data_IF_316094376794
#
_entry.id   IF_316094376794
#
_cell.length_a   1.000
_cell.length_b   1.000
_cell.length_c   1.000
_cell.angle_alpha   90.00
_cell.angle_beta   90.00
_cell.angle_gamma   90.00
#
_symmetry.space_group_name_H-M   'P 1'
#
loop_
_entity.id
_entity.type
_entity.pdbx_description
1 polymer ?
#
# COMPACT_ATOMS: atom_id res chain seq x y z
N UNK A 1 6.96 7.88 9.80
CA UNK A 1 6.41 6.86 9.71
C UNK A 1 5.29 6.51 10.36
N UNK A 2 4.05 6.84 9.93
CA UNK A 2 3.24 6.20 10.62
C UNK A 2 2.97 5.13 11.06
N UNK A 3 3.65 4.16 10.81
CA UNK A 3 3.25 2.63 10.95
C UNK A 3 3.88 2.96 12.67
N UNK A 4 2.76 2.29 13.12
CA UNK A 4 3.12 1.93 15.07
C UNK A 4 3.98 0.97 15.51
N UNK A 5 5.10 1.43 16.06
CA UNK A 5 5.94 0.30 16.45
C UNK A 5 5.18 -0.70 17.64
N UNK A 6 4.75 0.02 18.10
CA UNK A 6 3.87 -0.92 19.21
C UNK A 6 2.09 -0.55 19.26
N UNK A 7 1.58 -1.31 19.25
CA UNK A 7 0.38 -1.26 19.79
C UNK A 7 -0.21 -0.19 20.91
N UNK A 8 -0.94 0.65 20.09
CA UNK A 8 -1.94 1.82 21.18
C UNK A 8 -2.87 0.91 21.81
N UNK A 9 -3.42 1.10 23.57
CA UNK A 9 -3.71 0.57 23.94
C UNK A 9 -5.23 1.55 23.99
N UNK A 10 -5.90 1.36 22.75
CA UNK A 10 -7.02 3.17 23.33
C UNK A 10 -7.87 2.54 24.35
N UNK A 11 -8.24 1.49 24.75
CA UNK A 11 -9.32 1.04 25.79
C UNK A 11 -8.70 0.86 27.72
N UNK A 12 -7.69 1.60 27.82
CA UNK A 12 -6.62 2.41 28.83
C UNK A 12 -7.45 3.35 29.42
N UNK A 13 -8.33 3.43 31.10
CA UNK A 13 -8.99 4.96 31.46
C UNK A 13 -7.61 5.31 31.73
N UNK A 14 -7.73 6.76 31.37
CA UNK A 14 -6.65 7.37 31.98
C UNK A 14 -7.49 8.87 32.70
N UNK A 15 -7.80 9.21 33.57
CA UNK A 15 -8.72 10.36 34.63
C UNK A 15 -10.00 10.38 33.74
N UNK A 16 -10.73 9.24 34.39
CA UNK A 16 -12.00 8.81 34.14
C UNK A 16 -13.22 8.30 32.49
N UNK A 17 -12.35 8.90 31.86
CA UNK A 17 -12.19 8.64 30.32
C UNK A 17 -11.25 7.33 29.73
N UNK A 18 -11.42 6.40 28.73
CA UNK A 18 -10.30 5.96 27.53
C UNK A 18 -10.01 6.76 27.37
N UNK A 19 -8.30 6.36 27.13
CA UNK A 19 -7.26 7.30 25.83
C UNK A 19 -8.03 7.55 24.50
N UNK A 20 -8.61 5.82 24.32
CA UNK A 20 -9.87 6.64 22.82
C UNK A 20 -10.78 7.79 22.76
N UNK A 21 -11.49 7.55 23.77
CA UNK A 21 -12.02 8.83 24.09
C UNK A 21 -11.27 10.64 24.22
N UNK A 22 -10.45 10.37 24.50
CA UNK A 22 -9.63 12.08 24.75
C UNK A 22 -9.21 12.21 23.52
N UNK A 23 -8.34 11.00 22.91
CA UNK A 23 -8.02 11.55 21.81
C UNK A 23 -9.37 11.42 20.56
N UNK A 24 -10.46 11.06 20.52
CA UNK A 24 -11.57 11.56 19.66
C UNK A 24 -12.04 13.10 20.01
N UNK A 25 -12.34 13.48 21.28
CA UNK A 25 -12.46 14.48 21.69
C UNK A 25 -11.20 15.74 20.98
N UNK A 26 -10.31 15.36 20.75
CA UNK A 26 -9.06 16.08 19.99
C UNK A 26 -9.07 16.19 18.45
N UNK A 27 -9.42 15.11 17.94
CA UNK A 27 -10.07 14.96 16.60
C UNK A 27 -11.29 15.48 15.88
N UNK A 28 -12.21 15.93 16.99
CA UNK A 28 -13.65 16.10 16.83
C UNK A 28 -14.27 15.29 16.06
N UNK A 29 -15.73 14.66 16.84
CA UNK A 29 -16.97 14.00 16.88
C UNK A 29 -16.95 13.65 15.37
N UNK A 30 -16.85 14.88 14.63
CA UNK A 30 -17.37 15.32 12.93
C UNK A 30 -16.10 14.19 11.99
N UNK A 31 -15.19 14.23 12.46
CA UNK A 31 -13.87 13.91 11.65
C UNK A 31 -13.87 11.99 11.91
N UNK A 32 -14.15 11.98 13.29
CA UNK A 32 -14.13 10.52 13.23
C UNK A 32 -14.98 10.04 13.60
N UNK A 33 -16.46 10.09 13.48
CA UNK A 33 -17.69 9.67 12.97
C UNK A 33 -17.31 8.79 11.88
N UNK A 34 -17.32 9.07 10.57
CA UNK A 34 -17.20 8.32 8.88
C UNK A 34 -16.23 7.13 9.68
N UNK A 35 -15.48 6.71 10.55
CA UNK A 35 -14.72 5.99 11.03
C UNK A 35 -15.33 4.71 11.89
N UNK A 36 -15.67 5.69 12.84
CA UNK A 36 -16.85 4.85 13.70
C UNK A 36 -17.71 3.90 13.46
N UNK A 37 -18.45 5.00 12.19
CA UNK A 37 -19.86 4.19 11.47
C UNK A 37 -19.47 3.35 10.48
N UNK A 38 -18.05 3.00 9.97
CA UNK A 38 -17.58 1.58 9.12
C UNK A 38 -17.46 1.01 9.83
N UNK A 39 -16.51 1.22 11.52
CA UNK A 39 -15.94 0.43 12.29
C UNK A 39 -17.07 -0.82 13.00
N UNK A 40 -18.74 -0.42 12.57
CA UNK A 40 -19.87 -0.94 13.75
C UNK A 40 -19.11 -0.21 15.15
N UNK A 41 -19.11 1.57 15.35
CA UNK A 41 -18.92 1.15 16.90
C UNK A 41 -17.53 0.76 17.79
N UNK A 42 -16.31 -0.26 16.86
CA UNK A 42 -15.43 -0.34 17.29
C UNK A 42 -14.42 0.67 17.39
N UNK A 43 -14.09 1.22 18.41
CA UNK A 43 -13.02 1.86 18.36
C UNK A 43 -11.31 1.98 18.14
N UNK A 44 -11.06 0.82 18.41
CA UNK A 44 -9.56 0.14 18.21
C UNK A 44 -9.32 0.06 16.77
N UNK A 45 -10.86 -0.45 15.61
CA UNK A 45 -11.07 -0.77 14.36
C UNK A 45 -10.92 0.77 13.63
N UNK A 46 -11.66 1.52 14.12
CA UNK A 46 -12.44 2.98 13.99
C UNK A 46 -10.42 3.66 13.85
N UNK A 47 -9.70 3.86 14.85
CA UNK A 47 -8.34 4.06 15.12
C UNK A 47 -7.61 3.68 13.74
N UNK A 48 -7.81 2.52 13.73
CA UNK A 48 -6.80 1.70 12.90
C UNK A 48 -7.54 1.83 11.05
N UNK A 49 -8.68 2.25 11.06
CA UNK A 49 -8.82 2.64 10.01
C UNK A 49 -8.87 4.25 9.55
N UNK A 50 -9.00 4.93 10.35
CA UNK A 50 -8.45 6.26 10.18
C UNK A 50 -6.49 6.43 10.35
N UNK A 51 -6.03 5.86 10.76
CA UNK A 51 -4.22 5.68 10.85
C UNK A 51 -4.06 5.40 8.92
N UNK A 52 -5.13 4.29 8.74
CA UNK A 52 -5.04 3.66 7.42
C UNK A 52 -5.41 5.12 6.52
N UNK A 53 -6.32 5.85 6.20
CA UNK A 53 -6.56 6.78 5.97
C UNK A 53 -5.34 8.25 5.60
N UNK A 54 -4.73 7.95 7.33
CA UNK A 54 -3.77 9.34 6.99
C UNK A 54 -2.59 8.79 6.17
N UNK A 55 -2.07 7.40 6.19
CA UNK A 55 -0.80 6.38 5.72
C UNK A 55 -0.99 6.44 4.25
N UNK A 56 -2.28 6.39 3.72
CA UNK A 56 -2.64 6.79 2.23
C UNK A 56 -2.56 7.84 2.07
N UNK A 57 -3.51 8.70 2.35
CA UNK A 57 -3.48 10.37 2.42
C UNK A 57 -2.04 10.51 1.61
N UNK A 58 -1.12 10.35 2.76
CA UNK A 58 0.05 10.49 2.62
C UNK A 58 0.80 10.45 1.63
N UNK A 59 0.58 9.34 1.59
CA UNK A 59 1.07 8.16 0.20
C UNK A 59 1.03 8.86 -1.13
N UNK A 60 -0.08 9.24 -1.02
CA UNK A 60 -0.49 10.25 -2.75
C UNK A 60 -0.03 11.37 -2.90
N UNK A 61 0.50 12.34 -1.90
CA UNK A 61 1.06 13.84 -1.75
C UNK A 61 1.99 13.44 -3.32
N UNK A 62 2.83 12.59 -3.13
CA UNK A 62 3.97 12.24 -4.20
C UNK A 62 3.64 12.43 -5.40
N UNK A 63 3.16 11.12 -6.18
CA UNK A 63 2.19 11.56 -7.27
C UNK A 63 1.48 12.17 -7.45
N UNK A 64 0.72 13.15 -6.55
CA UNK A 64 -0.25 13.91 -7.19
C UNK A 64 0.29 15.41 -7.19
N UNK A 65 1.85 16.02 -6.27
CA UNK A 65 2.54 16.49 -6.05
C UNK A 65 3.42 16.66 -7.54
N UNK A 66 3.92 15.23 -8.33
CA UNK A 66 4.59 15.42 -9.16
C UNK A 66 3.48 15.75 -10.55
N UNK A 67 2.24 15.16 -10.53
CA UNK A 67 0.89 15.56 -11.42
C UNK A 67 0.81 17.33 -11.60
N UNK A 68 1.01 17.87 -10.40
CA UNK A 68 0.49 19.51 -10.58
C UNK A 68 1.60 19.80 -11.19
N UNK A 69 3.00 19.86 -10.45
CA UNK A 69 4.02 20.20 -11.48
C UNK A 69 3.97 19.86 -12.70
N UNK A 70 3.97 18.75 -12.81
CA UNK A 70 4.27 18.31 -14.71
C UNK A 70 2.92 19.05 -15.60
N UNK A 71 1.81 19.10 -14.63
CA UNK A 71 0.51 19.88 -15.50
C UNK A 71 1.05 21.47 -15.52
N UNK A 72 1.63 22.09 -14.88
CA UNK A 72 1.65 23.67 -14.70
C UNK A 72 3.02 23.54 -15.56
N UNK A 73 4.09 23.15 -15.61
CA UNK A 73 4.90 23.53 -16.45
C UNK A 73 5.04 23.29 -17.29
N UNK A 74 4.35 22.34 -18.03
CA UNK A 74 4.25 21.98 -19.38
C UNK A 74 2.85 22.83 -20.08
N UNK A 75 1.62 23.17 -19.02
CA UNK A 75 0.77 24.60 -19.42
C UNK A 75 1.99 25.75 -19.89
N UNK A 76 2.42 25.96 -18.50
CA UNK A 76 3.61 27.32 -18.97
C UNK A 76 4.18 27.55 -20.39
N UNK A 77 4.72 26.11 -20.18
CA UNK A 77 5.92 26.37 -21.66
C UNK A 77 5.02 26.51 -22.88
N UNK A 78 3.07 26.87 -22.90
CA UNK A 78 2.20 26.47 -24.16
C UNK A 78 2.10 27.80 -23.63
N UNK A 79 2.08 28.34 -23.12
CA UNK A 79 1.63 29.69 -22.89
C UNK A 79 2.77 30.87 -23.32
N UNK A 80 3.71 30.74 -23.00
CA UNK A 80 4.99 31.60 -23.09
C UNK A 80 5.40 31.65 -24.33
N UNK A 81 4.68 30.65 -25.40
CA UNK A 81 4.74 30.25 -26.85
C UNK A 81 4.11 31.12 -27.23
N UNK A 82 2.70 31.33 -27.01
CA UNK A 82 1.48 31.49 -27.44
C UNK A 82 1.17 33.62 -27.15
N UNK A 83 1.51 33.90 -25.84
CA UNK A 83 1.59 35.09 -25.60
C UNK A 83 3.00 35.79 -25.50
N UNK A 84 3.45 35.14 -24.56
CA UNK A 84 4.80 35.86 -23.92
C UNK A 84 5.54 35.48 -22.72
N UNK A 85 6.73 35.07 -22.50
CA UNK A 85 7.44 34.73 -21.52
C UNK A 85 6.71 34.76 -20.33
N UNK A 86 6.36 36.21 -20.13
CA UNK A 86 5.67 37.20 -19.10
C UNK A 86 3.83 36.58 -19.54
N UNK A 87 3.68 35.52 -19.38
CA UNK A 87 2.08 35.60 -20.09
C UNK A 87 1.05 36.09 -19.08
N UNK A 88 1.43 35.90 -18.01
CA UNK A 88 0.42 36.26 -16.29
C UNK A 88 0.63 37.90 -16.71
N UNK A 89 1.30 38.86 -17.24
CA UNK A 89 0.87 40.33 -17.67
C UNK A 89 0.15 40.27 -18.53
N UNK A 90 -0.18 39.23 -19.82
CA UNK A 90 -0.60 39.60 -21.48
C UNK A 90 -1.30 40.21 -21.18
N UNK A 91 -2.33 41.02 -21.89
CA UNK A 91 -3.30 41.62 -21.88
C UNK A 91 -4.64 40.57 -22.46
N UNK A 92 -4.14 39.96 -23.69
CA UNK A 92 -4.98 38.78 -24.39
C UNK A 92 -5.28 37.51 -23.43
N UNK A 93 -3.78 37.28 -22.74
CA UNK A 93 -3.88 36.32 -21.88
C UNK A 93 -5.18 36.80 -20.45
N UNK A 94 -4.99 37.45 -20.21
CA UNK A 94 -5.47 38.34 -19.07
C UNK A 94 -6.85 38.20 -18.91
N UNK A 95 -7.70 39.13 -20.81
CA UNK A 95 -9.05 38.50 -20.85
C UNK A 95 -9.63 37.83 -21.35
N UNK A 96 -8.58 36.66 -21.71
CA UNK A 96 -9.30 35.48 -21.86
C UNK A 96 -9.66 34.52 -20.69
N UNK A 97 -9.30 34.88 -19.57
CA UNK A 97 -9.45 34.69 -18.20
C UNK A 97 -10.96 34.79 -17.84
N UNK A 98 -11.79 33.91 -17.24
CA UNK A 98 -12.89 34.15 -16.33
C UNK A 98 -12.67 35.31 -15.14
N UNK A 99 -13.52 35.84 -14.65
CA UNK A 99 -13.10 36.53 -13.39
C UNK A 99 -12.84 35.58 -11.86
N UNK A 100 -12.99 34.47 -11.82
CA UNK A 100 -12.36 33.51 -10.90
C UNK A 100 -11.07 33.10 -11.17
N UNK A 101 -11.00 33.18 -12.88
CA UNK A 101 -9.76 32.79 -13.05
C UNK A 101 -8.62 33.69 -12.75
N UNK A 102 -9.19 35.02 -13.25
CA UNK A 102 -8.29 36.25 -12.81
C UNK A 102 -7.78 36.89 -11.30
N UNK A 103 -8.91 36.57 -10.53
CA UNK A 103 -8.53 36.68 -9.48
C UNK A 103 -7.77 35.64 -8.27
N UNK A 104 -7.55 35.00 -9.04
CA UNK A 104 -6.93 33.45 -8.48
C UNK A 104 -5.26 33.48 -9.66
N UNK A 105 -5.29 33.68 -10.30
CA UNK A 105 -3.87 34.61 -10.84
C UNK A 105 -3.48 35.98 -10.08
N UNK A 106 -4.14 36.99 -9.65
CA UNK A 106 -3.66 38.19 -9.01
C UNK A 106 -3.58 38.05 -8.18
N UNK A 107 -3.89 37.38 -7.12
CA UNK A 107 -3.95 36.17 -5.75
C UNK A 107 -2.66 35.31 -5.67
N UNK A 108 -1.98 34.93 -6.85
CA UNK A 108 -0.48 34.67 -6.68
C UNK A 108 0.37 35.07 -7.00
N UNK A 109 0.29 36.59 -8.11
CA UNK A 109 0.75 37.40 -8.32
C UNK A 109 1.36 38.73 -7.48
N UNK A 110 0.00 38.46 -6.12
CA UNK A 110 0.64 39.12 -4.69
C UNK A 110 0.97 38.39 -3.55
N UNK A 111 1.19 37.00 -3.81
CA UNK A 111 1.85 36.33 -2.74
C UNK A 111 3.03 35.92 -3.64
N UNK A 112 3.73 36.44 -4.57
CA UNK A 112 4.86 36.15 -5.27
C UNK A 112 6.21 37.50 -4.18
N UNK A 113 7.02 36.65 -4.48
CA UNK A 113 7.76 37.80 -3.81
C UNK A 113 8.44 38.40 -4.35
N UNK A 114 8.61 37.81 -5.76
CA UNK A 114 9.40 38.65 -7.18
C UNK A 114 8.47 38.59 -8.55
N UNK A 115 8.34 39.45 -9.55
CA UNK A 115 7.71 39.80 -10.29
C UNK A 115 8.23 38.29 -11.12
N UNK A 116 8.90 37.20 -11.06
CA UNK A 116 9.18 36.13 -11.78
C UNK A 116 7.97 35.34 -12.29
N UNK A 117 7.96 34.82 -13.58
CA UNK A 117 6.94 34.51 -14.03
C UNK A 117 7.27 32.83 -12.91
N UNK A 118 8.36 32.45 -12.98
CA UNK A 118 8.64 31.05 -11.65
C UNK A 118 8.14 31.18 -10.88
N UNK A 119 8.29 32.36 -10.00
CA UNK A 119 7.75 32.81 -8.50
C UNK A 119 6.31 32.71 -8.45
N UNK A 120 5.38 33.76 -9.67
CA UNK A 120 3.99 33.57 -9.73
C UNK A 120 3.38 32.48 -9.78
N UNK A 121 4.22 31.63 -11.23
CA UNK A 121 3.48 30.01 -10.99
C UNK A 121 3.75 29.05 -9.69
N UNK A 122 4.52 29.35 -9.34
CA UNK A 122 4.83 28.67 -7.84
C UNK A 122 3.89 28.78 -6.77
N UNK A 123 3.49 30.07 -6.71
CA UNK A 123 2.12 30.64 -5.76
C UNK A 123 0.62 30.53 -6.54
N UNK A 124 0.70 29.76 -7.64
CA UNK A 124 -0.57 28.83 -8.03
C UNK A 124 -0.83 27.83 -7.68
N UNK A 125 -2.15 27.53 -7.82
CA UNK A 125 -2.99 26.39 -7.05
C UNK A 125 -2.94 25.37 -8.05
N UNK A 126 -3.46 23.97 -7.64
CA UNK A 126 -3.85 22.91 -8.40
C UNK A 126 -5.23 23.47 -9.88
N UNK A 127 -6.36 24.36 -8.38
CA UNK A 127 -7.38 24.42 -9.10
C UNK A 127 -7.32 25.01 -10.18
N UNK A 128 -6.23 26.19 -10.30
CA UNK A 128 -6.26 26.94 -11.49
C UNK A 128 -6.04 26.58 -12.51
N UNK A 129 -4.90 25.36 -12.82
CA UNK A 129 -4.55 24.52 -13.96
C UNK A 129 -5.41 24.04 -14.57
N UNK A 130 -6.25 23.65 -13.40
CA UNK A 130 -7.57 22.64 -13.49
C UNK A 130 -8.16 23.41 -14.15
N UNK A 131 -8.66 24.71 -13.56
CA UNK A 131 -9.55 25.74 -14.49
C UNK A 131 -9.26 25.71 -15.57
N UNK A 132 -8.35 26.07 -16.13
CA UNK A 132 -8.10 26.58 -17.16
C UNK A 132 -7.88 25.92 -18.11
N UNK A 133 -8.31 24.58 -17.91
CA UNK A 133 -8.76 23.44 -19.18
C UNK A 133 -10.17 23.25 -19.04
N UNK A 134 -11.08 24.22 -18.48
CA UNK A 134 -12.84 23.81 -18.86
C UNK A 134 -13.10 24.74 -20.42
N UNK A 135 -14.18 23.70 -20.72
CA UNK A 135 -15.02 23.63 -21.85
C UNK A 135 -14.56 25.06 -22.26
N UNK A 136 -15.21 26.42 -21.72
CA UNK A 136 -15.16 27.87 -21.57
C UNK A 136 -13.74 28.05 -22.52
N UNK A 137 -12.46 27.84 -22.23
CA UNK A 137 -11.33 27.58 -23.07
C UNK A 137 -11.42 27.22 -24.18
N UNK A 138 -11.84 26.13 -24.81
CA UNK A 138 -12.12 25.50 -26.39
C UNK A 138 -11.54 26.19 -27.42
N UNK A 139 -11.68 27.29 -27.86
CA UNK A 139 -11.24 27.76 -29.26
C UNK A 139 -9.37 27.85 -28.82
N UNK A 140 -9.10 28.13 -27.28
CA UNK A 140 -7.57 28.30 -27.19
C UNK A 140 -6.92 26.50 -27.44
N UNK A 141 -7.60 25.71 -26.48
CA UNK A 141 -7.10 24.23 -26.47
C UNK A 141 -7.16 23.36 -28.09
N UNK A 142 -8.47 23.95 -28.53
CA UNK A 142 -8.68 23.82 -30.04
C UNK A 142 -7.02 23.51 -31.03
N UNK A 143 -6.58 24.55 -30.85
CA UNK A 143 -5.15 24.82 -31.15
C UNK A 143 -4.08 23.90 -30.68
N UNK A 144 -4.42 24.18 -29.50
CA UNK A 144 -2.67 23.53 -28.68
C UNK A 144 -3.23 22.77 -28.07
N UNK A 145 -3.97 21.96 -27.83
CA UNK A 145 -4.10 20.66 -27.15
C UNK A 145 -2.82 19.24 -27.12
N UNK A 146 -3.19 19.33 -28.42
CA UNK A 146 -2.49 18.44 -29.06
C UNK A 146 -0.71 18.51 -28.47
N UNK A 147 -0.43 19.60 -28.39
CA UNK A 147 1.07 20.20 -27.42
C UNK A 147 0.93 19.78 -26.14
N UNK A 148 -0.26 19.42 -25.21
CA UNK A 148 -0.15 19.21 -24.15
C UNK A 148 -0.39 17.67 -23.69
N UNK A 149 -0.84 16.99 -24.23
CA UNK A 149 -0.99 15.66 -24.38
C UNK A 149 -0.84 14.67 -25.36
N UNK A 150 -0.61 15.27 -26.67
CA UNK A 150 -0.28 14.63 -27.86
C UNK A 150 -2.08 14.51 -28.64
N UNK A 151 -2.18 13.13 -29.00
CA UNK A 151 -3.61 12.85 -29.69
C UNK A 151 -4.10 11.60 -29.36
N UNK A 152 -3.47 10.75 -28.08
CA UNK A 152 -4.35 9.70 -27.44
C UNK A 152 -5.01 9.91 -26.64
N UNK A 153 -5.85 10.93 -26.41
CA UNK A 153 -6.82 11.31 -25.34
C UNK A 153 -7.86 12.56 -26.36
N UNK A 154 -9.03 12.99 -25.48
CA UNK A 154 -9.79 13.44 -26.05
C UNK A 154 -9.76 14.68 -24.97
N UNK A 155 -10.06 16.23 -25.32
CA UNK A 155 -9.94 16.93 -24.32
C UNK A 155 -11.03 16.61 -22.93
N UNK A 156 -12.00 16.45 -23.22
CA UNK A 156 -13.01 16.18 -22.05
C UNK A 156 -12.85 14.72 -21.12
N UNK A 157 -11.99 13.97 -21.90
CA UNK A 157 -11.47 12.65 -21.03
C UNK A 157 -10.44 13.24 -19.85
N UNK A 158 -9.50 14.24 -20.78
CA UNK A 158 -8.15 14.63 -20.08
C UNK A 158 -8.81 15.61 -19.29
N UNK A 159 -9.47 16.90 -19.46
CA UNK A 159 -9.93 17.26 -18.10
C UNK A 159 -10.71 17.07 -16.85
N UNK A 160 -11.87 15.61 -17.50
CA UNK A 160 -12.55 14.92 -16.48
C UNK A 160 -11.68 13.89 -15.14
N UNK A 161 -10.79 13.88 -15.85
CA UNK A 161 -9.31 12.95 -15.45
C UNK A 161 -9.18 14.10 -14.28
N UNK A 162 -7.94 15.17 -15.25
CA UNK A 162 -7.58 15.97 -13.68
C UNK A 162 -8.47 16.88 -13.10
N UNK A 163 -9.66 17.09 -13.95
CA UNK A 163 -10.98 17.91 -12.41
C UNK A 163 -10.80 16.55 -11.26
N UNK A 164 -11.44 15.57 -11.93
CA UNK A 164 -11.24 14.48 -10.34
C UNK A 164 -10.09 13.96 -9.64
N UNK A 165 -8.93 14.38 -10.13
CA UNK A 165 -7.87 14.56 -9.15
C UNK A 165 -7.74 15.43 -8.49
N UNK A 166 -8.11 16.87 -9.03
CA UNK A 166 -7.70 17.75 -8.44
C UNK A 166 -8.79 17.83 -6.88
N UNK A 167 -10.09 17.35 -7.12
CA UNK A 167 -11.30 16.86 -6.20
C UNK A 167 -10.68 15.81 -5.36
N UNK A 168 -9.96 15.01 -5.50
CA UNK A 168 -9.47 13.98 -4.96
C UNK A 168 -8.28 14.54 -4.04
N UNK A 169 -6.94 15.67 -4.65
CA UNK A 169 -6.17 16.44 -4.04
C UNK A 169 -7.10 17.35 -2.85
N UNK A 170 -7.88 17.89 -3.41
CA UNK A 170 -8.51 18.57 -1.96
C UNK A 170 -8.96 17.63 -1.19
N UNK A 171 -9.81 16.66 -1.16
CA UNK A 171 -10.29 16.10 -0.02
C UNK A 171 -8.66 15.84 0.56
N UNK A 172 -7.82 15.78 0.43
CA UNK A 172 -6.58 15.13 1.03
C UNK A 172 -5.76 16.14 2.11
N UNK A 173 -6.10 17.28 1.54
CA UNK A 173 -5.32 18.79 1.67
C UNK A 173 -6.54 19.09 3.29
N UNK A 174 -7.81 18.89 2.87
CA UNK A 174 -8.99 19.35 3.88
C UNK A 174 -8.61 17.99 4.93
N UNK A 175 -7.76 17.37 5.03
CA UNK A 175 -8.12 16.16 5.89
C UNK A 175 -8.77 15.48 6.14
N UNK A 176 -9.85 14.65 4.87
CA UNK A 176 -10.97 14.11 4.74
C UNK A 176 -11.24 12.69 4.24
N UNK A 177 -11.52 11.71 4.60
CA UNK A 177 -11.82 10.49 4.53
C UNK A 177 -11.64 9.99 2.90
N UNK A 178 -10.62 9.43 2.51
CA UNK A 178 -9.96 8.84 1.13
C UNK A 178 -11.49 7.47 0.83
N UNK A 179 -10.94 6.68 1.79
CA UNK A 179 -11.37 4.93 1.61
C UNK A 179 -12.82 4.55 0.72
N UNK A 180 -13.85 5.50 0.61
CA UNK A 180 -14.66 4.93 -0.07
C UNK A 180 -14.26 5.60 -1.93
N UNK A 181 -12.98 6.07 -1.85
CA UNK A 181 -12.91 6.56 -3.24
C UNK A 181 -11.97 4.81 -3.88
N UNK A 182 -12.08 4.84 -5.27
CA UNK A 182 -11.32 4.03 -5.83
C UNK A 182 -10.17 4.32 -5.67
N UNK A 183 -8.97 4.06 -4.90
CA UNK A 183 -8.11 4.56 -4.94
C UNK A 183 -7.19 4.38 -5.55
N UNK A 184 -7.17 3.22 -5.67
CA UNK A 184 -6.72 1.85 -6.73
C UNK A 184 -7.01 2.88 -8.33
N UNK A 185 -8.05 3.22 -8.40
CA UNK A 185 -8.10 3.59 -9.70
C UNK A 185 -7.35 5.44 -10.19
N UNK A 186 -7.62 5.89 -8.59
CA UNK A 186 -6.80 7.11 -8.65
C UNK A 186 -5.55 7.21 -9.09
N UNK A 187 -5.03 6.12 -8.34
CA UNK A 187 -3.63 6.32 -8.53
C UNK A 187 -3.01 5.71 -9.72
N UNK A 188 -4.20 4.94 -10.46
CA UNK A 188 -3.52 4.41 -11.98
C UNK A 188 -4.53 5.66 -13.00
N UNK A 189 -5.42 6.30 -12.37
CA UNK A 189 -5.29 8.06 -13.30
C UNK A 189 -4.16 9.14 -12.91
N UNK A 190 -3.69 9.04 -11.69
CA UNK A 190 -2.92 9.98 -11.92
C UNK A 190 -1.33 9.75 -12.78
N UNK A 191 -1.00 8.38 -12.92
CA UNK A 191 0.08 7.78 -13.80
C UNK A 191 -0.66 7.99 -15.35
N UNK A 192 -1.27 7.85 -15.53
CA UNK A 192 -1.47 8.05 -16.60
C UNK A 192 -1.98 9.53 -17.10
N UNK A 193 -2.65 10.75 -16.19
CA UNK A 193 -2.04 11.68 -16.62
C UNK A 193 -1.10 12.38 -16.89
N UNK A 194 0.12 12.06 -15.96
CA UNK A 194 1.33 12.15 -15.98
C UNK A 194 2.02 11.76 -17.43
N UNK A 195 1.73 10.78 -18.33
CA UNK A 195 2.00 9.68 -18.90
C UNK A 195 1.76 10.47 -20.08
N UNK A 196 0.71 11.27 -20.30
CA UNK A 196 0.50 11.85 -21.44
C UNK A 196 0.99 13.59 -21.18
N UNK A 197 1.76 13.95 -20.26
CA UNK A 197 2.83 15.34 -20.32
C UNK A 197 3.76 14.62 -20.40
N UNK A 198 4.66 13.75 -20.08
CA UNK A 198 5.73 13.22 -20.10
C UNK A 198 6.45 12.24 -19.27
N UNK A 199 6.40 10.85 -20.21
CA UNK A 199 6.93 9.63 -19.94
C UNK A 199 8.07 9.02 -19.23
N UNK A 200 9.46 9.90 -19.04
CA UNK A 200 10.46 9.56 -18.11
C UNK A 200 9.41 10.14 -16.89
N UNK A 201 8.74 11.17 -16.44
CA UNK A 201 8.12 11.28 -15.07
C UNK A 201 7.17 10.40 -14.73
N UNK A 202 6.91 10.03 -15.78
CA UNK A 202 5.91 8.37 -15.47
C UNK A 202 6.26 7.53 -15.01
N UNK A 203 7.57 7.31 -15.30
CA UNK A 203 8.56 6.62 -14.96
C UNK A 203 9.40 6.62 -13.95
N UNK A 204 9.67 7.34 -13.73
CA UNK A 204 10.01 8.18 -12.45
C UNK A 204 8.98 7.93 -10.81
N UNK A 205 7.74 8.27 -11.36
CA UNK A 205 6.69 8.54 -10.01
C UNK A 205 6.03 7.16 -10.19
N UNK A 206 5.96 6.14 -10.81
CA UNK A 206 5.80 4.99 -10.96
C UNK A 206 6.52 3.93 -9.30
N UNK A 207 7.89 4.35 -9.98
CA UNK A 207 9.36 3.26 -8.72
C UNK A 207 8.66 3.68 -7.94
N UNK A 208 9.05 5.05 -7.65
CA UNK A 208 8.99 6.10 -6.05
C UNK A 208 7.77 6.26 -5.78
N UNK A 209 6.46 6.08 -6.33
CA UNK A 209 5.24 5.82 -5.68
C UNK A 209 5.48 4.56 -4.56
N UNK A 210 4.74 5.11 -3.41
CA UNK A 210 4.98 3.87 -2.34
C UNK A 210 2.60 3.63 -1.94
N UNK A 211 2.15 4.38 -2.75
CA UNK A 211 0.67 3.97 -3.01
C UNK A 211 0.29 2.57 -2.94
N UNK A 212 0.75 1.52 -4.00
CA UNK A 212 0.43 0.52 -3.91
C UNK A 212 0.73 -0.29 -2.77
N UNK A 213 1.81 0.16 -1.89
CA UNK A 213 2.37 -1.26 -1.03
C UNK A 213 1.25 0.24 0.45
N UNK A 214 0.59 0.60 0.09
CA UNK A 214 0.01 0.94 1.49
C UNK A 214 -1.50 0.77 0.85
N UNK A 215 -1.82 0.39 0.09
CA UNK A 215 -3.21 0.19 -0.48
C UNK A 215 -3.04 -1.45 0.09
N UNK A 216 -1.78 -2.07 -0.19
CA UNK A 216 -1.95 -3.92 0.85
C UNK A 216 -2.04 -3.86 1.97
N UNK A 217 -2.11 -2.58 3.14
CA UNK A 217 -2.47 -2.21 4.57
C UNK A 217 -3.46 -2.03 5.00
N UNK A 218 -4.59 -2.27 4.26
CA UNK A 218 -5.51 -2.08 4.71
C UNK A 218 -6.48 -2.79 5.81
N UNK A 219 -7.01 -2.33 7.01
CA UNK A 219 -7.35 -3.22 8.19
C UNK A 219 -8.20 -3.58 7.46
N UNK A 220 -8.39 -5.17 8.11
CA UNK A 220 -9.46 -6.31 8.10
C UNK A 220 -10.65 -5.71 8.27
N UNK A 221 -11.50 -6.36 8.31
CA UNK A 221 -13.15 -6.22 8.79
C UNK A 221 -12.45 -6.83 10.13
N UNK A 222 -11.75 -7.36 10.83
CA UNK A 222 -11.43 -7.95 12.35
C UNK A 222 -10.64 -6.54 12.65
N UNK A 223 -10.07 -5.59 12.26
CA UNK A 223 -9.43 -4.48 12.50
C UNK A 223 -7.97 -4.78 12.71
N UNK A 224 -7.42 -5.71 12.27
CA UNK A 224 -5.76 -6.35 12.09
C UNK A 224 -5.65 -6.12 10.61
N UNK A 225 -4.13 -5.54 10.40
CA UNK A 225 -3.81 -4.81 8.96
C UNK A 225 -3.69 -6.02 8.10
N UNK A 226 -3.97 -6.25 6.57
CA UNK A 226 -4.29 -7.11 5.57
C UNK A 226 -2.79 -6.88 4.96
N UNK A 227 -2.26 -7.98 3.98
CA UNK A 227 -3.18 -9.72 3.63
C UNK A 227 -3.38 -10.13 5.34
N UNK A 228 -4.26 -10.84 6.16
CA UNK A 228 -4.27 -12.09 6.93
C UNK A 228 -3.34 -13.30 6.46
N UNK A 229 -2.87 -13.74 7.86
CA UNK A 229 -2.34 -14.67 7.46
C UNK A 229 -3.11 -16.11 7.01
N UNK A 230 -4.33 -16.34 7.26
CA UNK A 230 -5.26 -17.54 6.87
C UNK A 230 -5.23 -17.02 5.42
N UNK A 231 -4.79 -16.02 4.56
CA UNK A 231 -5.08 -15.69 3.03
C UNK A 231 -3.89 -16.10 2.53
N UNK A 232 -2.70 -16.25 2.94
CA UNK A 232 -1.53 -16.99 2.87
C UNK A 232 -0.97 -18.07 3.52
N UNK A 233 -1.50 -18.78 4.07
CA UNK A 233 -1.44 -20.43 4.29
C UNK A 233 -1.49 -21.25 2.86
N UNK A 234 -0.34 -22.17 3.28
CA UNK A 234 -0.58 -23.58 2.70
C UNK A 234 -1.52 -24.67 3.60
N UNK A 235 -2.34 -24.92 2.32
CA UNK A 235 -3.16 -25.71 3.41
C UNK A 235 -2.68 -27.30 3.37
N UNK A 236 -2.03 -27.85 2.75
CA UNK A 236 -1.17 -29.19 2.16
C UNK A 236 -0.13 -29.04 3.12
N UNK A 237 -0.67 -29.65 4.47
CA UNK A 237 0.52 -30.08 5.52
C UNK A 237 -0.84 -31.16 6.49
N UNK A 238 0.22 -31.93 6.89
CA UNK A 238 -0.81 -33.22 8.01
C UNK A 238 0.04 -33.31 9.63
N UNK A 239 -0.36 -33.50 10.41
CA UNK A 239 0.05 -33.28 11.97
C UNK A 239 0.60 -34.67 12.19
N UNK A 240 1.64 -34.94 12.47
CA UNK A 240 2.00 -36.36 12.92
C UNK A 240 2.61 -35.93 14.29
N UNK A 241 3.69 -37.30 14.57
CA UNK A 241 4.12 -37.71 15.90
C UNK A 241 5.57 -38.34 15.55
N UNK A 242 6.58 -37.96 16.47
CA UNK A 242 7.87 -38.07 16.35
C UNK A 242 7.79 -40.05 16.30
N UNK A 243 7.05 -40.07 16.53
CA UNK A 243 7.22 -41.56 16.58
C UNK A 243 6.82 -42.28 15.36
N UNK A 244 5.63 -41.64 14.87
CA UNK A 244 5.58 -42.33 13.01
C UNK A 244 6.45 -42.59 12.26
N UNK A 245 6.41 -43.58 11.75
CA UNK A 245 7.30 -44.65 10.96
C UNK A 245 7.00 -43.46 9.09
N UNK A 246 8.35 -43.61 8.71
CA UNK A 246 8.61 -43.63 7.48
C UNK A 246 7.72 -44.41 6.11
N UNK A 247 7.61 -45.47 6.12
CA UNK A 247 6.48 -46.29 5.33
C UNK A 247 4.40 -45.70 5.27
N UNK A 248 4.33 -45.33 6.38
CA UNK A 248 3.01 -44.34 6.79
C UNK A 248 2.97 -42.94 6.31
N UNK A 249 3.83 -42.32 5.99
CA UNK A 249 3.83 -40.69 5.59
C UNK A 249 2.83 -40.16 4.91
N UNK A 250 2.25 -39.71 5.72
CA UNK A 250 0.95 -39.13 4.69
C UNK A 250 1.52 -38.13 3.67
N UNK A 251 1.01 -37.76 2.21
CA UNK A 251 1.54 -37.27 1.05
C UNK A 251 1.86 -35.38 1.17
N UNK A 252 1.28 -35.09 2.48
CA UNK A 252 1.14 -33.57 2.29
C UNK A 252 2.52 -33.02 2.33
N UNK A 253 2.92 -31.67 1.39
CA UNK A 253 4.09 -30.63 1.81
C UNK A 253 4.64 -31.09 2.59
N UNK A 254 3.65 -30.48 4.00
CA UNK A 254 4.24 -30.16 5.54
C UNK A 254 3.97 -30.96 6.60
N UNK A 255 5.05 -31.19 7.06
CA UNK A 255 4.71 -32.71 8.16
C UNK A 255 4.68 -31.78 9.46
N UNK A 256 3.90 -31.67 10.56
CA UNK A 256 3.89 -30.71 11.52
C UNK A 256 4.14 -32.02 12.50
N UNK A 257 5.23 -32.34 13.22
CA UNK A 257 5.48 -33.34 14.29
C UNK A 257 5.26 -32.20 15.53
N UNK A 258 4.24 -32.60 16.33
CA UNK A 258 3.89 -31.88 17.31
C UNK A 258 4.34 -31.95 18.74
N UNK A 259 4.95 -32.98 18.74
CA UNK A 259 5.38 -33.28 20.32
C UNK A 259 6.88 -32.90 20.48
N UNK A 260 7.63 -32.58 19.32
CA UNK A 260 8.78 -32.08 18.92
C UNK A 260 8.77 -30.68 19.06
N UNK A 261 7.29 -29.95 18.34
CA UNK A 261 7.18 -28.79 17.84
C UNK A 261 8.31 -27.99 16.58
N UNK A 262 8.82 -29.13 15.81
CA UNK A 262 9.36 -28.99 14.47
C UNK A 262 7.88 -29.56 13.02
N UNK A 263 8.77 -28.50 11.82
CA UNK A 263 7.62 -28.77 10.81
C UNK A 263 8.81 -29.30 10.04
N UNK A 264 8.59 -30.53 9.38
CA UNK A 264 9.88 -31.32 8.26
C UNK A 264 8.70 -31.29 7.15
N UNK A 265 9.65 -31.21 5.67
CA UNK A 265 8.91 -31.11 4.69
C UNK A 265 10.23 -32.58 3.59
N UNK A 266 9.56 -32.74 2.44
CA UNK A 266 10.80 -34.11 2.19
C UNK A 266 12.04 -34.04 1.52
N UNK A 267 12.23 -32.56 1.81
CA UNK A 267 13.82 -32.49 1.18
C UNK A 267 14.66 -32.73 3.04
N UNK A 268 14.24 -32.48 3.78
CA UNK A 268 15.06 -33.40 5.33
C UNK A 268 14.66 -34.71 5.74
N UNK A 269 13.73 -35.13 5.14
CA UNK A 269 13.71 -36.74 4.70
C UNK A 269 14.26 -37.10 3.93
N UNK A 270 14.40 -36.63 2.86
CA UNK A 270 15.58 -36.87 1.34
C UNK A 270 16.77 -36.76 1.49
N UNK A 271 17.36 -35.76 2.42
CA UNK A 271 18.68 -35.92 3.23
C UNK A 271 18.93 -36.60 4.02
N UNK A 272 18.09 -37.14 4.92
CA UNK A 272 18.29 -38.20 6.13
C UNK A 272 18.31 -39.22 5.14
N UNK A 273 17.60 -39.97 4.25
CA UNK A 273 17.66 -41.25 3.61
C UNK A 273 19.39 -41.32 3.04
N UNK A 274 19.26 -39.87 2.08
CA UNK A 274 20.95 -39.68 1.15
C UNK A 274 21.94 -39.79 2.43
N UNK A 275 21.80 -39.55 3.81
CA UNK A 275 22.63 -39.79 4.87
C UNK A 275 23.10 -41.25 5.58
N UNK A 276 22.21 -41.86 5.11
CA UNK A 276 22.14 -43.74 5.04
C UNK A 276 22.83 -44.56 4.35
N UNK A 277 23.56 -43.99 3.39
CA UNK A 277 24.24 -44.85 2.15
C UNK A 277 25.32 -45.32 3.38
N UNK A 278 25.66 -46.70 2.52
CA UNK A 278 26.78 -47.64 3.05
C UNK A 278 28.23 -47.32 2.38
N UNK A 279 29.20 -47.43 3.49
CA UNK A 279 30.30 -47.12 2.30
C UNK A 279 30.85 -47.33 1.02
N UNK A 280 29.84 -48.62 0.20
CA UNK A 280 29.87 -48.85 -1.46
C UNK A 280 29.06 -47.50 -1.71
N UNK A 281 27.94 -46.90 -1.01
CA UNK A 281 27.32 -45.90 -1.70
C UNK A 281 26.25 -46.64 -1.90
N UNK A 282 25.45 -47.27 -1.69
CA UNK A 282 24.54 -48.53 -2.02
C UNK A 282 23.28 -48.20 -0.78
N UNK A 283 22.17 -48.00 -0.54
CA UNK A 283 21.13 -47.42 0.81
C UNK A 283 20.43 -48.42 0.52
N UNK A 284 20.57 -49.47 1.60
CA UNK A 284 19.88 -50.58 2.07
C UNK A 284 19.14 -50.11 3.43
N UNK A 285 17.50 -49.55 3.34
CA UNK A 285 17.06 -49.16 4.91
C UNK A 285 15.42 -49.80 4.63
N UNK A 286 14.98 -50.14 6.00
CA UNK A 286 13.62 -50.46 5.90
C UNK A 286 13.11 -49.67 6.70
N UNK A 287 12.06 -48.66 5.68
CA UNK A 287 11.36 -47.72 6.18
C UNK A 287 10.32 -48.08 7.35
N UNK A 288 9.77 -49.04 7.62
CA UNK A 288 9.11 -49.81 8.47
C UNK A 288 9.13 -49.51 9.86
N UNK A 289 11.32 -49.28 10.03
CA UNK A 289 11.81 -49.54 11.37
C UNK A 289 12.24 -48.19 11.67
N UNK A 290 12.14 -47.07 10.57
CA UNK A 290 12.33 -45.73 10.92
C UNK A 290 11.50 -44.67 10.95
N UNK A 291 11.65 -44.10 12.01
CA UNK A 291 10.86 -43.01 12.79
C UNK A 291 10.74 -41.85 11.98
N UNK A 292 10.36 -40.99 12.53
CA UNK A 292 10.35 -39.08 12.40
C UNK A 292 11.36 -38.55 13.38
N UNK A 293 11.44 -39.26 14.60
CA UNK A 293 12.47 -38.93 15.65
C UNK A 293 14.19 -38.97 14.84
N UNK A 294 14.13 -40.65 13.94
CA UNK A 294 15.63 -40.77 13.57
C UNK A 294 15.94 -39.65 13.13
N UNK A 295 14.67 -38.83 11.57
CA UNK A 295 15.68 -37.99 10.92
C UNK A 295 15.74 -36.79 11.78
N UNK A 296 14.62 -36.53 13.06
CA UNK A 296 14.67 -34.95 13.27
C UNK A 296 16.36 -35.19 14.09
N UNK A 297 16.71 -36.00 14.71
CA UNK A 297 18.09 -36.63 15.35
C UNK A 297 19.41 -36.39 14.39
N UNK A 298 19.28 -37.15 13.46
CA UNK A 298 19.92 -37.41 11.86
C UNK A 298 20.77 -36.11 11.91
N UNK A 299 19.39 -35.10 11.24
CA UNK A 299 19.38 -33.49 11.24
C UNK A 299 19.74 -32.32 12.41
N UNK A 300 20.12 -32.95 13.24
CA UNK A 300 19.60 -32.50 14.48
C UNK A 300 18.85 -31.20 14.27
N UNK A 301 17.27 -31.16 14.02
CA UNK A 301 16.80 -30.31 13.90
C UNK A 301 16.44 -30.13 15.34
N UNK A 302 15.84 -28.20 15.27
CA UNK A 302 15.75 -27.90 16.57
C UNK A 302 14.38 -27.46 16.11
N UNK A 303 13.28 -26.67 16.88
CA UNK A 303 11.95 -25.61 17.22
C UNK A 303 12.47 -24.50 16.04
N UNK A 304 11.68 -24.99 15.14
CA UNK A 304 11.85 -24.31 13.96
C UNK A 304 10.25 -23.51 13.18
N UNK A 305 9.65 -23.44 13.99
CA UNK A 305 8.40 -22.64 13.39
C UNK A 305 8.22 -21.65 15.19
N UNK A 306 7.15 -20.47 15.07
CA UNK A 306 6.32 -20.11 15.37
C UNK A 306 4.86 -19.96 15.13
N UNK A 307 3.95 -20.21 15.92
CA UNK A 307 2.98 -19.74 15.93
C UNK A 307 1.56 -18.71 16.15
N UNK A 308 1.09 -18.42 15.07
CA UNK A 308 0.12 -17.03 15.13
C UNK A 308 -1.56 -17.35 14.50
N UNK A 309 -2.11 -16.30 15.33
CA UNK A 309 -3.33 -16.81 14.84
C UNK A 309 -3.88 -16.30 13.25
N UNK A 310 -4.92 -16.78 12.87
CA UNK A 310 -5.24 -16.29 11.64
C UNK A 310 -6.29 -15.21 11.39
N UNK A 311 -6.09 -14.39 12.20
CA UNK A 311 -6.37 -12.84 12.42
C UNK A 311 -4.91 -12.21 12.08
N UNK A 312 -4.17 -12.46 12.41
CA UNK A 312 -2.73 -11.48 12.26
C UNK A 312 -2.38 -11.21 11.43
N UNK A 313 -1.62 -10.26 10.50
CA UNK A 313 -1.22 -9.76 9.50
C UNK A 313 0.19 -10.35 8.86
N UNK A 314 0.06 -10.64 7.94
CA UNK A 314 0.56 -11.33 6.87
C UNK A 314 2.28 -10.36 6.62
N UNK A 315 2.06 -8.77 6.73
CA UNK A 315 3.02 -7.98 6.76
C UNK A 315 3.99 -8.38 8.46
N UNK A 316 3.76 -8.81 9.13
CA UNK A 316 4.88 -8.90 10.37
C UNK A 316 5.50 -10.13 10.00
N UNK A 317 5.33 -11.30 8.95
CA UNK A 317 6.06 -12.20 8.98
C UNK A 317 7.32 -11.83 8.51
N UNK A 318 7.83 -11.11 7.98
CA UNK A 318 9.25 -10.58 7.85
C UNK A 318 10.18 -10.38 8.96
N UNK A 319 9.03 -9.82 9.59
CA UNK A 319 10.00 -9.84 11.42
C UNK A 319 10.30 -11.11 11.66
N UNK A 320 9.07 -11.58 11.71
CA UNK A 320 9.12 -13.19 12.31
C UNK A 320 10.38 -14.20 11.99
N UNK A 321 10.62 -13.92 10.25
CA UNK A 321 11.43 -14.57 9.60
C UNK A 321 12.95 -14.17 9.95
N UNK A 322 13.21 -13.24 10.86
CA UNK A 322 14.17 -12.99 10.75
C UNK A 322 14.99 -13.52 12.11
N UNK A 323 14.14 -14.31 12.78
CA UNK A 323 14.63 -15.12 13.72
C UNK A 323 15.76 -16.36 13.03
N UNK A 324 16.81 -16.18 14.04
CA UNK A 324 18.32 -17.61 13.60
C UNK A 324 17.17 -18.76 12.96
N UNK A 325 16.38 -19.35 13.44
CA UNK A 325 16.00 -20.61 13.21
C UNK A 325 14.48 -20.76 12.89
N UNK A 326 13.92 -19.37 12.63
CA UNK A 326 12.36 -20.09 12.34
C UNK A 326 12.28 -20.22 10.45
N UNK A 327 11.63 -20.46 10.33
CA UNK A 327 11.73 -21.00 9.05
C UNK A 327 10.33 -21.51 8.68
N UNK A 328 8.83 -21.79 9.27
CA UNK A 328 8.05 -21.69 8.85
C UNK A 328 6.85 -21.02 10.43
N UNK A 329 5.78 -20.21 9.98
CA UNK A 329 4.73 -20.08 10.75
C UNK A 329 3.64 -21.03 10.55
N UNK A 330 2.93 -21.46 11.58
CA UNK A 330 1.61 -22.06 12.00
C UNK A 330 0.40 -21.33 12.17
N UNK A 331 -0.16 -21.44 11.04
CA UNK A 331 -1.44 -20.40 11.39
C UNK A 331 -2.50 -21.57 11.86
N UNK A 332 -2.99 -20.50 13.40
CA UNK A 332 -4.08 -21.23 14.37
C UNK A 332 -5.56 -20.41 14.27
N UNK A 333 -6.52 -21.27 13.93
CA UNK A 333 -8.10 -20.69 14.36
C UNK A 333 -8.44 -20.89 15.95
N UNK A 334 -8.83 -20.42 16.76
CA UNK A 334 -9.82 -20.55 17.89
C UNK A 334 -10.64 -21.63 17.97
N UNK A 335 -11.19 -21.95 16.74
CA UNK A 335 -12.15 -22.68 16.18
C UNK A 335 -11.83 -23.96 15.60
N UNK A 336 -11.18 -23.85 14.95
CA UNK A 336 -10.88 -24.86 14.26
C UNK A 336 -9.37 -25.51 14.24
N UNK A 337 -8.50 -24.65 14.98
CA UNK A 337 -6.86 -25.47 15.57
C UNK A 337 -6.03 -25.09 14.18
N UNK A 338 -5.20 -26.05 13.86
CA UNK A 338 -4.18 -25.63 12.37
C UNK A 338 -4.88 -25.29 11.37
N UNK A 339 -4.91 -24.10 10.78
CA UNK A 339 -5.83 -23.84 9.57
C UNK A 339 -4.38 -23.91 8.28
N UNK A 340 -3.18 -23.43 8.57
CA UNK A 340 -2.18 -23.98 7.54
C UNK A 340 -0.81 -23.63 8.42
N UNK A 341 0.42 -23.56 6.83
CA UNK A 341 1.74 -23.42 7.11
C UNK A 341 2.26 -22.20 6.25
N UNK A 342 2.81 -21.46 6.78
CA UNK A 342 3.45 -20.55 5.91
C UNK A 342 5.57 -20.71 6.00
N UNK A 343 5.92 -21.30 5.39
CA UNK A 343 6.94 -21.05 4.59
C UNK A 343 7.91 -20.20 4.38
N UNK A 344 8.70 -19.61 4.85
CA UNK A 344 9.98 -18.78 4.59
C UNK A 344 10.31 -18.82 2.97
N UNK A 345 9.96 -17.72 2.35
CA UNK A 345 10.44 -17.47 1.04
C UNK A 345 12.19 -17.61 0.99
N UNK A 346 12.65 -18.47 -0.15
CA UNK A 346 13.48 -18.50 -0.87
C UNK A 346 14.52 -17.32 -1.40
N UNK A 347 13.87 -16.02 -1.94
CA UNK A 347 14.20 -15.15 -2.46
C UNK A 347 13.71 -14.18 -1.99
N UNK A 348 13.78 -12.62 -1.80
CA UNK A 348 13.03 -11.74 -1.77
C UNK A 348 13.07 -11.51 -3.18
N UNK A 349 11.51 -11.66 -4.15
CA UNK A 349 11.95 -10.53 -5.23
C UNK A 349 11.30 -8.89 -4.72
#
# INVERSE_FOLDING_TARGET
MAESQEKYAYTDIICEKSKGEWIELSLSEERFSPYMYKAGHDYEKAFNLYLYNARLSKAFLFPLHALEVALRNKMQSIFAKEFCDDWHEDEDFREMLSEDGLKSLDRAIKNATTTDIEDVVANTTFELWTYLLHPQYSDFWRQNFTKLCGSNISRGQFYGKVKTLNDFRNRIAHYEPILEKNCFQRHLDILEVIKYLNLEAYNWVKKHSTVDAVLLTEPAPSGSTQPLLKEKVDIDFAVIQSTCLLNILPSNRFLVCDDKAIVIDYRDIAKYLLSQKDASGDLMLELSKVTIDDVIQSRNLKKNFVVCGETESFIHTKKIFQGKRTKYIIVQSPTKGMTGVIEKPHRQL
#
